data_IF_274205496409
#
_entry.id   IF_274205496409
#
_cell.length_a   1.000
_cell.length_b   1.000
_cell.length_c   1.000
_cell.angle_alpha   90.00
_cell.angle_beta   90.00
_cell.angle_gamma   90.00
#
_symmetry.space_group_name_H-M   'P 1'
#
loop_
_entity.id
_entity.type
_entity.pdbx_description
1 polymer ?
#
# COMPACT_ATOMS: atom_id res chain seq x y z
N UNK A 1 49.74 -33.79 -27.59
CA UNK A 1 48.78 -34.49 -26.29
C UNK A 1 47.46 -34.72 -26.74
N UNK A 2 46.55 -35.59 -26.89
CA UNK A 2 45.39 -35.15 -27.60
C UNK A 2 44.52 -35.44 -26.73
N UNK A 3 43.21 -34.77 -25.99
CA UNK A 3 42.42 -35.18 -25.76
C UNK A 3 40.93 -34.95 -26.31
N UNK A 4 40.48 -36.32 -26.23
CA UNK A 4 39.11 -36.79 -27.03
C UNK A 4 37.97 -36.02 -26.20
N UNK A 5 37.15 -35.94 -27.12
CA UNK A 5 35.96 -35.07 -26.50
C UNK A 5 34.43 -36.25 -26.79
N UNK A 6 34.24 -37.30 -25.81
CA UNK A 6 33.01 -37.95 -25.58
C UNK A 6 31.90 -37.46 -25.35
N UNK A 7 30.91 -37.50 -26.66
CA UNK A 7 29.03 -36.78 -27.13
C UNK A 7 28.78 -37.61 -26.35
N UNK A 8 28.06 -37.97 -24.86
CA UNK A 8 27.19 -38.85 -24.69
C UNK A 8 25.65 -38.34 -25.30
N UNK A 9 25.21 -39.42 -25.69
CA UNK A 9 23.83 -39.70 -26.67
C UNK A 9 22.68 -39.93 -25.68
N UNK A 10 21.56 -39.10 -25.13
CA UNK A 10 20.70 -39.58 -24.33
C UNK A 10 19.42 -39.49 -25.23
N UNK A 11 19.14 -41.10 -25.27
CA UNK A 11 17.25 -41.21 -25.84
C UNK A 11 16.66 -40.93 -25.04
N UNK A 12 15.34 -40.48 -24.80
CA UNK A 12 13.86 -40.43 -24.35
C UNK A 12 13.14 -40.77 -25.09
N UNK A 13 13.04 -42.50 -25.56
CA UNK A 13 11.60 -42.93 -25.45
C UNK A 13 10.35 -42.92 -25.04
N UNK A 14 9.47 -42.08 -24.77
CA UNK A 14 8.47 -42.01 -24.09
C UNK A 14 7.23 -42.73 -24.90
N UNK A 15 6.37 -43.97 -24.89
CA UNK A 15 5.43 -44.57 -25.53
C UNK A 15 3.85 -44.13 -24.93
N UNK A 16 2.82 -43.31 -25.15
CA UNK A 16 2.15 -43.07 -24.47
C UNK A 16 1.06 -44.14 -25.27
N UNK A 17 0.38 -45.21 -24.44
CA UNK A 17 -0.41 -46.22 -24.71
C UNK A 17 -1.70 -45.60 -24.67
N UNK A 18 -2.23 -45.60 -25.35
CA UNK A 18 -4.02 -45.53 -25.19
C UNK A 18 -5.04 -46.66 -24.67
N UNK A 19 -5.48 -46.86 -23.85
CA UNK A 19 -6.73 -47.90 -23.61
C UNK A 19 -7.73 -47.11 -23.88
N UNK A 20 -8.84 -47.22 -24.18
CA UNK A 20 -10.44 -46.74 -23.94
C UNK A 20 -11.01 -48.13 -23.03
N UNK A 21 -11.87 -47.94 -22.69
CA UNK A 21 -13.22 -48.98 -22.15
C UNK A 21 -14.45 -48.06 -22.30
N UNK A 22 -15.22 -48.52 -23.66
CA UNK A 22 -16.80 -48.24 -23.51
C UNK A 22 -17.59 -49.34 -22.46
N UNK A 23 -18.51 -48.81 -21.51
CA UNK A 23 -19.68 -49.93 -21.07
C UNK A 23 -21.05 -48.77 -21.34
N UNK A 24 -22.11 -49.50 -21.60
CA UNK A 24 -23.56 -49.11 -22.61
C UNK A 24 -24.26 -49.05 -21.16
N UNK A 25 -25.29 -48.18 -21.61
CA UNK A 25 -26.60 -48.17 -21.15
C UNK A 25 -27.52 -49.45 -20.30
N UNK A 26 -28.22 -49.09 -19.34
CA UNK A 26 -29.67 -50.04 -19.17
C UNK A 26 -30.53 -49.18 -18.11
N UNK A 27 -31.97 -48.76 -18.71
CA UNK A 27 -32.46 -48.24 -18.18
C UNK A 27 -33.32 -49.03 -17.03
N UNK A 28 -33.94 -48.50 -16.17
CA UNK A 28 -35.38 -48.55 -15.44
C UNK A 28 -36.01 -47.27 -14.53
N UNK A 29 -37.29 -46.79 -14.68
CA UNK A 29 -38.52 -47.16 -13.55
C UNK A 29 -37.95 -46.14 -12.59
N UNK A 30 -39.31 -44.67 -12.61
CA UNK A 30 -39.14 -43.98 -11.61
C UNK A 30 -40.13 -44.41 -10.29
N UNK A 31 -39.97 -44.04 -9.05
CA UNK A 31 -40.19 -44.35 -7.88
C UNK A 31 -39.90 -43.58 -7.28
N UNK A 32 -41.52 -42.83 -6.95
CA UNK A 32 -41.51 -41.35 -5.98
C UNK A 32 -41.60 -42.22 -4.20
N UNK A 33 -40.83 -41.70 -3.46
CA UNK A 33 -40.64 -42.00 -1.97
C UNK A 33 -40.20 -40.69 -1.33
N UNK A 34 -40.83 -39.59 -0.99
CA UNK A 34 -40.94 -38.71 -0.29
C UNK A 34 -41.37 -39.74 1.73
N UNK A 35 -40.80 -39.04 2.20
CA UNK A 35 -39.75 -38.35 2.77
C UNK A 35 -39.40 -38.55 4.05
N UNK A 36 -37.89 -38.26 4.41
CA UNK A 36 -37.41 -38.51 6.42
C UNK A 36 -36.89 -37.68 6.36
N UNK A 37 -37.38 -36.54 7.18
CA UNK A 37 -37.18 -35.24 7.70
C UNK A 37 -36.27 -35.76 8.94
N UNK A 38 -34.69 -35.97 8.81
CA UNK A 38 -34.16 -36.00 10.37
C UNK A 38 -33.61 -34.69 10.33
N UNK A 39 -33.96 -34.03 11.64
CA UNK A 39 -33.32 -33.02 12.46
C UNK A 39 -32.11 -33.35 12.82
N UNK A 40 -31.29 -32.24 11.91
CA UNK A 40 -30.14 -32.36 12.39
C UNK A 40 -29.63 -31.18 13.86
N UNK A 41 -29.98 -31.44 14.73
CA UNK A 41 -29.35 -30.02 15.96
C UNK A 41 -28.13 -30.06 15.43
N UNK A 42 -27.62 -28.82 14.70
CA UNK A 42 -26.10 -28.48 14.80
C UNK A 42 -25.90 -27.78 16.43
N UNK A 43 -24.99 -28.28 17.47
CA UNK A 43 -25.07 -27.62 18.25
C UNK A 43 -23.84 -26.87 18.32
N UNK A 44 -23.95 -25.77 17.89
CA UNK A 44 -22.84 -24.71 17.86
C UNK A 44 -22.21 -24.50 19.34
N UNK A 45 -21.16 -25.56 19.82
CA UNK A 45 -20.43 -25.26 20.92
C UNK A 45 -18.91 -23.98 20.62
N UNK A 46 -19.70 -22.94 20.91
CA UNK A 46 -18.74 -22.09 20.80
C UNK A 46 -17.85 -22.19 22.07
N UNK A 47 -16.77 -22.68 21.61
CA UNK A 47 -15.58 -23.08 22.17
C UNK A 47 -14.71 -21.33 22.95
N UNK A 48 -14.35 -21.81 23.93
CA UNK A 48 -13.58 -20.97 25.32
C UNK A 48 -13.29 -19.40 24.15
N UNK A 49 -13.55 -18.52 24.85
CA UNK A 49 -12.04 -17.46 23.95
C UNK A 49 -11.07 -17.18 25.27
N UNK A 50 -9.89 -17.46 24.53
CA UNK A 50 -8.84 -17.52 25.20
C UNK A 50 -8.35 -16.32 25.95
N UNK A 51 -8.34 -15.74 26.70
CA UNK A 51 -7.78 -14.97 27.79
C UNK A 51 -6.33 -15.01 27.62
N UNK A 52 -5.69 -14.28 26.78
CA UNK A 52 -4.28 -13.48 26.58
C UNK A 52 -4.20 -13.24 27.69
N UNK A 53 -2.96 -13.61 28.07
CA UNK A 53 -1.94 -13.15 30.05
C UNK A 53 -0.64 -12.86 29.05
N UNK A 54 -0.56 -11.32 29.19
CA UNK A 54 1.09 -10.71 29.13
C UNK A 54 1.51 -10.95 30.71
N UNK A 55 2.69 -11.40 30.50
CA UNK A 55 3.38 -11.39 32.18
C UNK A 55 4.40 -10.51 31.83
N UNK A 56 5.22 -9.70 32.06
CA UNK A 56 6.37 -9.20 32.13
C UNK A 56 7.67 -9.07 33.56
N UNK A 57 8.49 -9.81 33.16
CA UNK A 57 8.78 -9.86 34.56
C UNK A 57 10.52 -9.27 34.05
N UNK A 58 10.47 -7.95 34.74
CA UNK A 58 11.54 -7.18 35.18
C UNK A 58 12.87 -7.68 35.83
N UNK A 59 13.68 -8.55 35.55
CA UNK A 59 15.07 -8.63 36.01
C UNK A 59 15.74 -9.15 34.56
N UNK A 60 17.18 -9.02 34.17
CA UNK A 60 18.38 -8.99 33.43
C UNK A 60 18.09 -8.82 31.85
N UNK A 61 18.73 -8.56 31.38
CA UNK A 61 19.11 -8.14 29.83
C UNK A 61 18.93 -9.61 28.99
N UNK A 62 18.12 -10.18 28.88
CA UNK A 62 17.66 -10.91 27.67
C UNK A 62 16.23 -11.17 27.78
N UNK A 63 15.76 -11.16 26.65
CA UNK A 63 14.34 -10.59 25.85
C UNK A 63 14.22 -11.84 25.30
N UNK A 64 13.83 -13.45 26.03
CA UNK A 64 13.62 -14.37 25.33
C UNK A 64 12.16 -14.29 25.30
N UNK A 65 11.31 -14.49 24.28
CA UNK A 65 9.53 -14.52 24.15
C UNK A 65 9.69 -15.74 24.12
N UNK A 66 9.16 -16.87 24.89
CA UNK A 66 9.24 -17.49 24.95
C UNK A 66 8.01 -17.94 24.05
N UNK A 67 8.57 -18.33 22.71
CA UNK A 67 7.61 -18.28 21.76
C UNK A 67 6.82 -19.84 21.51
N UNK A 68 6.22 -20.46 22.63
CA UNK A 68 5.86 -21.52 23.14
C UNK A 68 3.98 -21.97 22.59
N UNK A 69 3.90 -20.78 22.01
CA UNK A 69 1.90 -21.41 21.90
C UNK A 69 1.60 -20.32 20.91
N UNK A 70 2.53 -19.73 19.44
CA UNK A 70 2.03 -18.99 18.85
C UNK A 70 1.62 -20.38 17.43
N UNK A 71 0.75 -19.85 16.63
CA UNK A 71 0.29 -20.99 15.78
C UNK A 71 1.56 -21.51 14.84
N UNK A 72 1.33 -22.74 14.72
CA UNK A 72 2.51 -22.97 13.91
C UNK A 72 2.98 -22.54 12.81
N UNK A 73 2.14 -21.70 11.61
CA UNK A 73 2.50 -21.08 10.94
C UNK A 73 3.26 -19.85 11.30
N UNK A 74 3.42 -19.39 12.64
CA UNK A 74 4.64 -18.28 12.92
C UNK A 74 5.97 -18.73 13.59
N UNK A 75 6.22 -20.23 13.94
CA UNK A 75 7.32 -21.17 13.90
C UNK A 75 8.48 -21.23 13.38
N UNK A 76 8.42 -21.01 12.10
CA UNK A 76 9.29 -20.66 11.11
C UNK A 76 10.27 -20.12 11.68
N UNK A 77 11.45 -20.01 11.96
CA UNK A 77 12.73 -19.21 12.39
C UNK A 77 12.50 -17.55 11.81
N UNK A 78 12.75 -18.27 9.88
CA UNK A 78 12.48 -16.75 9.37
C UNK A 78 11.31 -15.89 9.87
N UNK A 79 10.12 -16.27 9.78
CA UNK A 79 8.84 -15.55 10.29
C UNK A 79 9.37 -14.62 11.25
N UNK A 80 9.71 -15.50 12.49
CA UNK A 80 9.91 -14.32 14.08
C UNK A 80 10.75 -13.54 13.79
N UNK A 81 12.23 -13.80 12.91
CA UNK A 81 12.86 -12.46 11.89
C UNK A 81 12.51 -12.01 11.22
N UNK A 82 11.66 -12.10 10.16
CA UNK A 82 11.61 -11.06 9.30
C UNK A 82 10.57 -10.23 9.97
N UNK A 83 9.88 -10.51 11.51
CA UNK A 83 8.67 -9.44 12.16
C UNK A 83 9.39 -8.86 13.32
N UNK A 84 10.65 -9.51 13.70
CA UNK A 84 11.86 -8.41 14.66
C UNK A 84 12.80 -7.28 13.61
N UNK A 85 12.65 -7.59 12.37
CA UNK A 85 13.25 -6.66 11.90
C UNK A 85 11.92 -5.49 11.35
N UNK A 86 11.04 -5.78 10.87
CA UNK A 86 9.66 -5.10 11.23
C UNK A 86 9.93 -3.94 12.34
N UNK A 87 9.89 -4.91 13.55
CA UNK A 87 9.63 -3.85 14.86
C UNK A 87 10.88 -3.28 14.73
N UNK A 88 11.95 -3.72 14.07
CA UNK A 88 13.48 -2.79 14.50
C UNK A 88 13.29 -1.30 13.18
N UNK A 89 12.51 -1.85 12.00
CA UNK A 89 12.35 -1.09 11.29
C UNK A 89 11.64 0.52 11.66
N UNK A 90 10.63 -0.52 12.31
CA UNK A 90 9.22 0.74 13.27
C UNK A 90 10.08 1.37 14.44
N UNK A 91 10.76 1.14 14.50
CA UNK A 91 11.38 1.76 16.05
C UNK A 91 12.62 2.94 15.47
N UNK A 92 12.68 2.48 13.92
CA UNK A 92 13.89 3.47 13.15
C UNK A 92 13.67 4.56 13.01
N UNK A 93 12.11 4.64 12.43
CA UNK A 93 11.02 4.94 11.52
C UNK A 93 10.38 6.25 12.42
N UNK A 94 10.39 5.70 13.69
CA UNK A 94 10.37 6.21 15.11
C UNK A 94 11.14 7.33 15.55
N UNK A 95 12.46 6.67 15.38
CA UNK A 95 13.21 7.84 15.80
C UNK A 95 13.52 9.15 15.34
N UNK A 96 13.34 8.62 13.48
CA UNK A 96 13.51 9.40 12.09
C UNK A 96 12.78 11.09 12.29
N UNK A 97 11.26 9.83 12.89
CA UNK A 97 10.15 10.95 12.78
C UNK A 97 10.07 12.01 14.16
N UNK A 98 10.64 11.59 14.88
CA UNK A 98 11.00 12.45 16.37
C UNK A 98 11.44 13.25 16.57
N UNK A 99 12.74 13.11 15.82
CA UNK A 99 14.12 13.94 15.12
C UNK A 99 13.44 14.89 14.42
N UNK A 100 12.81 14.60 13.37
CA UNK A 100 12.35 15.22 12.20
C UNK A 100 11.75 16.76 12.88
N UNK A 101 10.00 15.69 13.42
CA UNK A 101 9.35 16.45 13.95
C UNK A 101 10.08 17.56 15.12
N UNK A 102 11.08 17.42 15.96
CA UNK A 102 12.00 18.33 17.02
C UNK A 102 12.35 19.44 15.95
N UNK A 103 13.13 18.94 15.14
CA UNK A 103 13.82 19.96 14.37
C UNK A 103 12.99 20.89 13.84
N UNK A 104 11.82 20.14 13.57
CA UNK A 104 11.06 20.76 12.70
C UNK A 104 10.18 22.41 13.97
N UNK A 105 10.02 21.89 15.05
CA UNK A 105 9.56 22.41 15.88
C UNK A 105 10.47 23.56 16.00
N UNK A 106 11.80 23.38 16.38
CA UNK A 106 12.62 24.61 16.47
C UNK A 106 12.47 25.52 15.36
N UNK A 107 12.73 24.79 14.45
CA UNK A 107 12.70 25.65 13.13
C UNK A 107 11.61 26.78 12.11
N UNK A 108 10.41 26.26 13.03
CA UNK A 108 8.67 26.54 12.90
C UNK A 108 8.94 28.21 13.40
N UNK A 109 8.46 29.08 12.77
CA UNK A 109 8.11 30.31 13.54
C UNK A 109 7.39 30.06 14.71
N UNK A 110 7.39 31.24 15.53
CA UNK A 110 6.76 30.78 17.04
C UNK A 110 5.13 31.59 16.78
N UNK A 111 3.77 31.69 17.39
CA UNK A 111 3.14 32.58 17.40
C UNK A 111 2.07 32.51 15.94
N UNK A 112 1.73 31.75 15.55
CA UNK A 112 0.57 31.99 14.31
C UNK A 112 -0.11 30.70 14.84
N UNK A 113 -1.53 31.14 14.62
CA UNK A 113 -2.70 29.78 14.82
C UNK A 113 -3.48 29.53 13.19
N UNK A 114 -3.66 28.27 12.59
CA UNK A 114 -3.76 28.60 11.39
C UNK A 114 -4.89 29.70 11.08
N UNK A 115 -4.92 30.31 9.98
CA UNK A 115 -5.67 31.96 10.02
C UNK A 115 -6.56 31.50 8.59
N UNK A 116 -7.83 30.30 9.50
CA UNK A 116 -8.94 30.23 8.75
C UNK A 116 -8.55 29.25 7.65
N UNK A 117 -7.34 28.63 7.40
CA UNK A 117 -7.52 28.17 6.24
C UNK A 117 -7.58 29.75 4.97
N UNK A 118 -6.88 29.69 3.32
CA UNK A 118 -7.62 30.31 2.35
C UNK A 118 -8.99 29.54 2.23
N UNK A 119 -9.96 30.56 2.70
CA UNK A 119 -11.16 29.94 2.01
C UNK A 119 -11.38 29.35 0.69
N UNK A 120 -10.93 28.17 0.75
CA UNK A 120 -11.11 27.59 -0.71
C UNK A 120 -12.39 26.14 -0.46
N UNK A 121 -13.75 27.10 -0.47
CA UNK A 121 -14.81 26.81 -0.11
C UNK A 121 -14.93 25.03 0.13
N UNK A 122 -14.03 24.00 0.47
CA UNK A 122 -14.11 22.54 0.83
C UNK A 122 -14.72 22.89 2.53
N UNK A 123 -13.96 21.19 2.86
CA UNK A 123 -14.33 20.83 3.77
C UNK A 123 -13.17 21.68 4.61
N UNK A 124 -13.67 22.04 5.70
CA UNK A 124 -13.18 23.11 7.21
C UNK A 124 -12.03 22.23 6.85
N UNK A 125 -10.76 23.15 7.25
CA UNK A 125 -9.23 22.73 7.21
C UNK A 125 -9.33 21.59 8.02
N UNK A 126 -8.66 20.73 7.75
CA UNK A 126 -8.34 19.50 8.89
C UNK A 126 -7.51 19.95 10.52
N UNK A 127 -6.85 21.19 9.89
CA UNK A 127 -5.90 21.31 11.34
C UNK A 127 -6.96 22.87 11.39
N UNK A 128 -7.85 23.29 11.62
CA UNK A 128 -8.79 24.73 12.21
C UNK A 128 -8.30 24.46 13.96
N UNK A 129 -8.00 25.36 14.46
CA UNK A 129 -7.35 25.44 15.90
C UNK A 129 -6.29 24.88 16.17
N UNK A 130 -5.33 23.99 15.41
CA UNK A 130 -4.25 23.47 15.62
C UNK A 130 -3.19 24.19 15.51
N UNK A 131 -2.07 24.22 16.30
CA UNK A 131 -1.00 24.96 16.36
C UNK A 131 0.05 24.80 14.98
N UNK A 132 -0.26 26.02 13.82
CA UNK A 132 0.68 25.97 12.48
C UNK A 132 2.00 25.15 12.85
N UNK A 133 2.72 25.35 13.79
CA UNK A 133 3.94 25.16 14.21
C UNK A 133 4.29 23.57 14.48
N UNK A 134 2.98 22.74 15.26
CA UNK A 134 2.88 21.31 15.31
C UNK A 134 2.18 21.00 13.68
N UNK A 135 1.70 21.15 12.98
CA UNK A 135 1.21 21.01 11.91
C UNK A 135 2.15 20.80 10.82
N UNK A 136 3.02 21.98 10.92
CA UNK A 136 4.15 22.15 10.17
C UNK A 136 5.28 21.20 10.26
N UNK A 137 5.69 20.33 11.48
CA UNK A 137 6.39 19.41 12.34
C UNK A 137 5.79 18.63 12.07
N UNK A 138 4.86 18.13 11.88
CA UNK A 138 4.42 16.98 11.66
C UNK A 138 4.18 15.96 9.73
N UNK A 139 3.83 17.63 9.33
CA UNK A 139 3.95 17.15 7.65
C UNK A 139 5.68 17.08 7.64
N UNK A 140 6.55 17.86 7.88
CA UNK A 140 7.77 17.81 7.50
C UNK A 140 7.95 16.25 8.23
N UNK A 141 7.82 15.52 9.48
CA UNK A 141 8.06 14.36 9.38
C UNK A 141 7.62 13.29 8.53
N UNK A 142 5.92 13.47 8.53
CA UNK A 142 5.31 12.86 7.18
C UNK A 142 6.41 12.52 5.68
N UNK A 143 6.48 14.13 5.35
CA UNK A 143 7.72 13.99 4.01
C UNK A 143 8.84 13.27 4.03
N UNK A 144 9.77 13.29 4.85
CA UNK A 144 11.06 12.69 4.66
C UNK A 144 10.64 11.12 4.78
N UNK A 145 9.96 10.58 5.06
CA UNK A 145 9.36 9.21 5.66
C UNK A 145 8.91 9.45 3.91
N UNK A 146 7.95 9.86 3.44
CA UNK A 146 7.30 9.78 2.09
C UNK A 146 8.38 9.30 0.84
N UNK A 147 9.63 10.26 0.80
CA UNK A 147 10.93 10.65 0.40
C UNK A 147 11.45 9.22 0.52
N UNK A 148 11.80 8.76 2.20
CA UNK A 148 12.62 7.82 1.90
C UNK A 148 12.10 6.55 1.77
N UNK A 149 10.62 6.30 2.06
CA UNK A 149 9.90 4.79 1.45
C UNK A 149 10.00 5.30 -0.06
N UNK A 150 9.74 5.95 -0.81
CA UNK A 150 9.98 6.10 -2.39
C UNK A 150 10.99 6.34 -2.71
N UNK A 151 12.22 6.62 -2.33
CA UNK A 151 13.84 6.25 -2.89
C UNK A 151 14.44 4.74 -2.60
N UNK A 152 13.45 4.46 -1.64
CA UNK A 152 14.26 3.18 -1.42
C UNK A 152 13.29 1.89 -2.22
N UNK A 153 12.26 1.81 -2.14
CA UNK A 153 11.34 0.92 -2.88
C UNK A 153 11.98 1.71 -4.91
N UNK A 154 11.81 2.79 -5.47
CA UNK A 154 13.00 2.92 -6.23
C UNK A 154 13.77 2.23 -6.46
N UNK A 155 14.53 2.23 -5.67
CA UNK A 155 16.00 1.89 -5.49
C UNK A 155 16.02 0.27 -5.95
N UNK A 156 15.34 -0.54 -5.29
CA UNK A 156 14.77 -1.84 -5.37
C UNK A 156 14.09 -2.58 -6.71
N UNK A 157 12.95 -1.64 -6.79
CA UNK A 157 12.72 -1.95 -8.00
C UNK A 157 13.52 -1.99 -9.45
N UNK A 158 14.40 -0.79 -9.49
CA UNK A 158 15.44 -0.39 -10.11
C UNK A 158 16.42 -1.48 -10.29
N UNK A 159 17.05 -2.09 -8.97
CA UNK A 159 17.63 -3.13 -9.10
C UNK A 159 17.19 -4.71 -9.50
N UNK A 160 16.04 -4.74 -9.34
CA UNK A 160 15.65 -6.51 -9.77
C UNK A 160 14.32 -5.99 -11.25
N UNK A 161 14.86 -4.78 -11.62
CA UNK A 161 14.26 -4.77 -13.15
C UNK A 161 14.49 -5.73 -14.25
N UNK A 162 15.78 -5.88 -14.06
CA UNK A 162 15.75 -7.04 -15.25
C UNK A 162 15.26 -8.30 -15.04
N UNK A 163 15.54 -8.93 -13.39
CA UNK A 163 15.28 -10.00 -13.12
C UNK A 163 13.65 -10.22 -13.50
N UNK A 164 12.87 -9.15 -12.74
CA UNK A 164 11.50 -9.29 -12.74
C UNK A 164 10.98 -8.98 -14.26
N UNK A 165 11.51 -8.35 -15.13
CA UNK A 165 11.45 -8.55 -16.56
C UNK A 165 11.70 -9.80 -16.97
N UNK A 166 12.55 -10.76 -17.12
CA UNK A 166 12.81 -11.48 -17.92
C UNK A 166 12.12 -12.80 -17.40
N UNK A 167 11.85 -12.68 -16.25
CA UNK A 167 10.72 -13.48 -15.30
C UNK A 167 9.59 -13.48 -16.36
N UNK A 168 8.83 -12.10 -16.44
CA UNK A 168 7.52 -11.79 -16.86
C UNK A 168 7.78 -12.21 -18.25
N UNK A 169 8.42 -12.06 -19.08
CA UNK A 169 8.72 -12.23 -20.63
C UNK A 169 8.98 -13.64 -20.81
N UNK A 170 9.03 -14.71 -19.96
CA UNK A 170 9.24 -16.26 -19.97
C UNK A 170 8.11 -16.85 -19.89
N UNK A 171 6.60 -16.06 -19.79
CA UNK A 171 5.28 -16.31 -18.93
C UNK A 171 4.65 -16.59 -20.46
N UNK A 172 3.83 -17.77 -20.95
CA UNK A 172 3.15 -17.67 -21.86
C UNK A 172 2.05 -16.29 -21.59
N UNK A 173 1.86 -15.03 -22.49
CA UNK A 173 1.30 -14.36 -22.75
C UNK A 173 0.30 -14.04 -22.60
N UNK A 174 -0.91 -13.84 -21.69
CA UNK A 174 -2.05 -13.15 -22.23
C UNK A 174 -2.16 -12.35 -23.29
N UNK A 175 -2.47 -12.65 -24.39
CA UNK A 175 -2.23 -11.30 -25.51
C UNK A 175 -3.51 -10.25 -24.93
N UNK A 176 -3.68 -9.44 -24.41
CA UNK A 176 -4.63 -8.34 -24.34
C UNK A 176 -4.29 -7.68 -25.21
N UNK A 177 -5.05 -7.29 -26.36
CA UNK A 177 -4.92 -6.09 -27.28
C UNK A 177 -3.57 -6.31 -28.08
N UNK A 178 -2.92 -7.30 -28.34
CA UNK A 178 -1.80 -7.33 -29.25
C UNK A 178 -0.62 -6.92 -28.73
N UNK A 179 -0.36 -6.63 -27.84
CA UNK A 179 0.68 -6.11 -27.07
C UNK A 179 0.94 -7.00 -25.54
N UNK A 180 2.08 -7.61 -25.58
CA UNK A 180 2.38 -8.12 -24.54
C UNK A 180 2.14 -7.07 -23.49
N UNK A 181 1.41 -6.73 -22.26
CA UNK A 181 1.12 -6.32 -21.23
C UNK A 181 1.94 -6.73 -19.68
N UNK A 182 2.08 -8.11 -19.57
CA UNK A 182 3.06 -8.02 -18.60
C UNK A 182 4.46 -7.67 -18.30
N UNK A 183 4.14 -6.32 -17.72
CA UNK A 183 5.96 -5.49 -17.73
C UNK A 183 6.53 -6.32 -16.67
N UNK A 184 6.27 -6.95 -15.63
CA UNK A 184 7.09 -7.12 -14.18
C UNK A 184 6.42 -8.90 -13.74
N UNK A 185 7.73 -9.32 -13.16
CA UNK A 185 6.89 -10.57 -12.52
C UNK A 185 6.49 -9.91 -10.70
N UNK A 186 5.22 -9.66 -10.91
CA UNK A 186 4.68 -9.04 -9.49
C UNK A 186 4.71 -10.48 -8.24
N UNK A 187 4.74 -11.93 -8.63
CA UNK A 187 4.63 -13.34 -7.74
C UNK A 187 6.23 -13.40 -8.03
N UNK A 188 7.34 -12.48 -8.04
CA UNK A 188 8.62 -12.80 -7.62
C UNK A 188 9.00 -13.10 -6.16
N UNK A 189 9.91 -14.41 -6.39
CA UNK A 189 10.44 -14.29 -4.77
C UNK A 189 10.94 -13.49 -3.69
N UNK A 190 10.15 -13.58 -2.64
CA UNK A 190 10.89 -12.72 -1.38
C UNK A 190 12.39 -13.09 -0.97
N UNK A 191 12.74 -13.97 -1.51
CA UNK A 191 14.76 -14.32 -1.31
C UNK A 191 15.04 -13.65 -2.20
N UNK A 192 14.23 -12.75 -2.96
CA UNK A 192 15.62 -12.08 -3.86
C UNK A 192 16.66 -11.09 -2.59
N UNK A 193 18.14 -11.43 -3.02
CA UNK A 193 18.32 -10.24 -2.36
C UNK A 193 18.02 -8.68 -2.43
N UNK A 194 17.77 -8.39 -0.70
CA UNK A 194 17.32 -7.59 -0.16
C UNK A 194 15.51 -6.92 -0.62
N UNK A 195 14.90 -8.10 -1.09
CA UNK A 195 13.51 -8.26 -1.34
C UNK A 195 13.28 -8.41 -0.09
N UNK A 196 12.92 -9.09 1.28
CA UNK A 196 12.19 -9.23 2.24
C UNK A 196 12.64 -8.14 3.11
N UNK A 197 14.14 -8.17 2.88
CA UNK A 197 14.80 -6.66 3.72
C UNK A 197 13.35 -5.43 3.30
N UNK A 198 13.31 -5.39 2.36
CA UNK A 198 12.68 -3.92 2.02
C UNK A 198 11.06 -4.48 2.25
N UNK A 199 10.49 -5.35 2.03
CA UNK A 199 9.26 -5.77 2.51
C UNK A 199 8.77 -5.29 3.96
N UNK A 200 9.84 -6.04 4.66
CA UNK A 200 10.16 -5.56 6.01
C UNK A 200 10.53 -3.74 6.59
N UNK A 201 10.97 -3.40 5.89
CA UNK A 201 11.35 -1.86 5.63
C UNK A 201 10.11 -1.04 5.76
N UNK A 202 9.33 -1.82 4.59
CA UNK A 202 7.42 -1.06 4.06
C UNK A 202 7.27 -1.43 5.07
N UNK A 203 6.95 -2.43 6.13
CA UNK A 203 6.21 -2.86 6.97
C UNK A 203 6.49 -1.98 8.06
N UNK A 204 7.34 -2.11 8.53
CA UNK A 204 8.06 -1.09 9.51
C UNK A 204 7.47 0.41 9.51
N UNK A 205 7.81 0.93 7.96
CA UNK A 205 7.31 2.19 8.08
C UNK A 205 5.38 1.98 8.26
N UNK A 206 4.59 1.64 7.49
CA UNK A 206 3.14 1.20 7.64
C UNK A 206 2.88 1.13 9.33
N UNK A 207 3.33 0.20 9.96
CA UNK A 207 3.38 0.53 11.53
C UNK A 207 3.68 1.28 12.33
N UNK A 208 4.44 2.25 11.76
CA UNK A 208 5.04 3.45 12.33
C UNK A 208 4.10 4.61 12.04
N UNK A 209 3.38 4.61 10.90
CA UNK A 209 2.31 5.71 10.42
C UNK A 209 1.14 5.14 10.99
N UNK A 210 0.60 3.87 11.16
CA UNK A 210 -0.92 3.60 11.42
C UNK A 210 -1.04 4.05 13.25
N UNK A 211 0.27 3.75 13.71
CA UNK A 211 0.75 4.13 15.38
C UNK A 211 0.39 5.89 15.30
N UNK A 212 1.00 6.74 14.36
CA UNK A 212 1.01 8.18 14.20
C UNK A 212 -0.35 8.50 14.42
N UNK A 213 -0.82 7.68 12.90
CA UNK A 213 -2.85 8.07 12.59
C UNK A 213 -3.21 7.64 13.61
N UNK A 214 -3.51 7.12 14.76
CA UNK A 214 -4.08 6.33 15.68
C UNK A 214 -4.48 7.61 17.18
N UNK A 215 -3.05 8.54 16.68
CA UNK A 215 -2.90 9.45 18.04
C UNK A 215 -3.22 10.45 17.16
N UNK A 216 -3.26 10.28 16.19
CA UNK A 216 -3.30 12.50 16.14
C UNK A 216 -4.22 12.56 14.74
N UNK A 217 -4.75 11.30 13.97
CA UNK A 217 -5.71 11.92 12.65
C UNK A 217 -6.98 11.15 13.27
N UNK A 218 -8.15 12.95 13.18
CA UNK A 218 -9.91 12.43 13.84
C UNK A 218 -10.13 11.97 12.42
N UNK A 219 -9.83 11.90 10.98
CA UNK A 219 -10.21 10.98 9.83
C UNK A 219 -10.73 9.69 10.01
N UNK A 220 -11.58 9.30 9.85
CA UNK A 220 -11.45 7.44 10.54
C UNK A 220 -11.33 6.72 8.83
N UNK A 221 -11.71 7.59 7.87
CA UNK A 221 -11.67 7.22 6.85
C UNK A 221 -10.06 6.62 6.24
N UNK A 222 -9.43 7.86 6.95
CA UNK A 222 -8.10 8.13 7.08
C UNK A 222 -7.01 6.89 7.81
N UNK A 223 -7.93 6.57 9.12
CA UNK A 223 -7.40 5.69 9.29
C UNK A 223 -7.51 4.48 9.14
N UNK A 224 -8.45 4.08 8.55
CA UNK A 224 -8.77 2.57 8.10
C UNK A 224 -8.03 2.67 6.66
N UNK A 225 -7.66 3.47 6.22
CA UNK A 225 -6.78 3.61 5.05
C UNK A 225 -5.26 2.39 5.30
N UNK A 226 -4.90 3.62 6.08
CA UNK A 226 -3.35 3.41 7.32
C UNK A 226 -3.26 1.31 7.39
N UNK A 227 -4.65 1.21 8.12
CA UNK A 227 -4.87 -0.04 8.64
C UNK A 227 -4.90 -0.88 7.36
N UNK A 228 -5.59 -0.88 6.56
CA UNK A 228 -5.82 -1.55 5.06
C UNK A 228 -4.19 -1.65 4.71
N UNK A 229 -3.68 -0.81 4.43
CA UNK A 229 -2.26 -1.33 4.03
C UNK A 229 -0.96 -2.33 4.88
N UNK A 230 -1.31 -1.77 5.95
CA UNK A 230 -1.02 -2.58 7.34
C UNK A 230 -1.42 -4.25 7.03
N UNK A 231 -2.57 -3.97 7.06
CA UNK A 231 -3.29 -5.49 7.09
C UNK A 231 -2.97 -6.48 5.43
N UNK A 232 -2.94 -5.51 4.57
CA UNK A 232 -2.37 -6.20 2.76
C UNK A 232 -1.35 -6.24 3.29
N UNK A 233 -0.24 -5.66 3.63
CA UNK A 233 1.35 -6.35 3.87
C UNK A 233 1.90 -6.96 5.05
N UNK A 234 0.99 -7.19 5.77
CA UNK A 234 1.64 -8.38 6.58
C UNK A 234 1.97 -9.39 6.77
N UNK A 235 0.53 -9.54 5.25
CA UNK A 235 0.63 -11.58 4.93
C UNK A 235 1.77 -12.01 4.15
N UNK A 236 2.31 -11.07 3.53
CA UNK A 236 3.00 -10.84 2.00
C UNK A 236 4.61 -10.98 3.17
N UNK A 237 4.60 -10.18 4.32
CA UNK A 237 6.07 -10.68 4.92
C UNK A 237 6.08 -12.04 5.23
N UNK A 238 5.27 -12.64 5.45
CA UNK A 238 5.18 -14.00 5.93
C UNK A 238 5.07 -14.70 4.71
N UNK A 239 4.78 -14.25 3.58
CA UNK A 239 4.30 -15.28 2.54
C UNK A 239 6.18 -15.43 1.87
N UNK A 240 6.15 -17.21 0.79
CA UNK A 240 7.52 -16.48 0.14
C UNK A 240 7.36 -15.51 -0.97
N UNK A 241 6.35 -14.72 -1.60
CA UNK A 241 6.46 -13.85 -2.93
C UNK A 241 5.69 -12.86 -2.60
N UNK A 242 5.36 -11.95 -3.70
CA UNK A 242 4.75 -10.88 -3.52
C UNK A 242 4.90 -8.88 -2.88
N UNK A 243 6.74 -9.49 -2.96
CA UNK A 243 7.58 -8.31 -2.77
C UNK A 243 7.32 -7.01 -3.79
N UNK A 244 7.05 -7.48 -4.66
CA UNK A 244 7.41 -6.73 -5.69
C UNK A 244 5.74 -5.43 -6.07
N UNK A 245 4.73 -6.69 -5.89
CA UNK A 245 3.78 -5.93 -5.68
C UNK A 245 3.58 -4.99 -4.59
N UNK A 246 3.83 -5.28 -3.20
CA UNK A 246 3.66 -4.32 -2.28
C UNK A 246 4.65 -3.31 -2.86
N UNK A 247 6.01 -3.53 -3.03
CA UNK A 247 7.30 -2.36 -3.43
C UNK A 247 6.54 -1.33 -4.55
N UNK A 248 5.89 -2.05 -5.48
CA UNK A 248 5.14 -1.04 -6.85
C UNK A 248 3.81 -0.13 -6.15
N UNK A 249 3.30 -1.00 -5.84
CA UNK A 249 2.48 -0.09 -4.90
C UNK A 249 2.26 1.23 -4.04
N UNK A 250 3.35 0.89 -3.02
CA UNK A 250 4.05 1.59 -2.20
C UNK A 250 4.63 2.83 -2.95
N UNK A 251 5.49 2.82 -4.03
CA UNK A 251 6.14 3.37 -5.05
C UNK A 251 5.23 4.52 -5.87
N UNK A 252 4.12 4.03 -6.47
CA UNK A 252 2.88 4.67 -6.97
C UNK A 252 2.36 5.21 -5.70
N UNK A 253 2.02 4.69 -4.82
CA UNK A 253 1.47 6.08 -3.37
C UNK A 253 2.24 6.68 -3.50
N UNK A 254 3.43 6.78 -3.15
CA UNK A 254 4.41 7.56 -2.22
C UNK A 254 5.04 8.74 -3.11
N UNK A 255 5.20 8.25 -4.80
CA UNK A 255 5.84 9.30 -5.43
C UNK A 255 4.78 10.81 -5.78
N UNK A 256 3.77 10.67 -4.99
CA UNK A 256 2.57 11.99 -5.02
C UNK A 256 2.79 12.36 -3.80
N UNK A 257 3.22 12.19 -2.77
CA UNK A 257 3.14 12.25 -0.77
C UNK A 257 3.68 13.57 -0.91
N UNK A 258 5.13 13.43 -1.23
CA UNK A 258 6.09 14.91 -1.00
C UNK A 258 5.32 16.09 -1.22
N UNK A 259 4.70 15.99 -2.68
CA UNK A 259 4.55 17.67 -3.59
C UNK A 259 2.67 17.84 -2.53
N UNK A 260 1.58 16.43 -2.00
CA UNK A 260 0.85 16.51 -1.27
C UNK A 260 1.02 17.45 -0.46
N UNK A 261 1.75 16.84 0.43
CA UNK A 261 1.75 17.51 1.91
C UNK A 261 2.67 19.05 1.85
N UNK A 262 3.06 19.42 0.18
CA UNK A 262 3.56 20.92 0.53
C UNK A 262 2.44 21.56 -0.08
N UNK A 263 1.16 20.93 -0.98
CA UNK A 263 0.34 21.68 -1.35
C UNK A 263 -0.67 21.94 -0.42
N UNK A 264 -1.16 20.63 0.78
CA UNK A 264 -1.64 21.22 2.13
C UNK A 264 -0.97 21.96 2.91
N UNK A 265 0.20 21.86 3.19
CA UNK A 265 0.79 23.11 3.91
C UNK A 265 0.76 24.36 3.12
N UNK A 266 0.96 25.01 1.97
CA UNK A 266 0.45 25.96 1.30
C UNK A 266 -0.59 26.05 1.71
N UNK A 267 -1.84 25.33 1.73
CA UNK A 267 -3.37 25.17 1.69
C UNK A 267 -3.70 26.58 3.97
N UNK A 268 -2.91 25.28 4.37
CA UNK A 268 -3.18 25.58 5.57
C UNK A 268 -2.30 27.13 6.24
N UNK A 269 -1.25 27.40 5.47
CA UNK A 269 -0.60 28.47 5.69
C UNK A 269 -1.13 29.79 4.86
N UNK A 270 -2.13 29.69 4.16
CA UNK A 270 -2.66 31.14 3.64
C UNK A 270 -1.70 31.57 2.28
N UNK A 271 -0.50 30.23 1.99
CA UNK A 271 0.18 30.42 1.05
C UNK A 271 -0.08 30.57 -0.41
N UNK A 272 -1.19 31.74 -0.73
CA UNK A 272 -1.67 31.45 -1.94
C UNK A 272 -0.91 31.08 -2.95
N UNK A 273 0.18 32.15 -3.24
CA UNK A 273 1.42 31.76 -4.13
C UNK A 273 1.80 30.34 -4.64
N UNK A 274 2.07 30.20 -3.43
CA UNK A 274 2.89 28.31 -3.26
C UNK A 274 1.59 27.25 -3.81
N UNK A 275 0.43 27.37 -2.96
CA UNK A 275 -0.90 26.90 -3.57
C UNK A 275 -1.26 27.10 -4.90
N UNK A 276 -1.21 27.86 -5.66
CA UNK A 276 -1.01 28.46 -6.90
C UNK A 276 -0.31 27.52 -7.88
N UNK A 277 0.73 27.93 -7.63
CA UNK A 277 2.03 27.11 -8.09
C UNK A 277 1.69 25.46 -7.95
N UNK A 278 2.00 24.95 -7.09
CA UNK A 278 1.36 23.27 -6.89
C UNK A 278 0.03 22.87 -7.33
N UNK A 279 -0.60 23.43 -7.26
CA UNK A 279 -2.19 22.74 -7.51
C UNK A 279 -2.08 22.10 -8.89
N UNK A 280 -1.59 22.28 -9.75
CA UNK A 280 -1.63 22.71 -10.99
C UNK A 280 -0.63 21.02 -11.00
N UNK A 281 0.45 20.58 -10.48
CA UNK A 281 1.56 20.00 -10.73
C UNK A 281 1.13 18.40 -9.87
N UNK A 282 0.43 18.98 -8.68
CA UNK A 282 -0.34 17.94 -7.75
C UNK A 282 -2.06 17.55 -8.00
N UNK A 283 -2.28 17.90 -8.65
CA UNK A 283 -3.34 17.85 -9.36
C UNK A 283 -3.17 16.74 -10.73
N UNK A 284 -2.33 17.49 -11.47
CA UNK A 284 -2.10 16.15 -12.40
C UNK A 284 -1.13 14.94 -12.28
N UNK A 285 -0.24 15.50 -11.45
CA UNK A 285 0.70 14.16 -10.97
C UNK A 285 0.12 13.12 -10.16
N UNK A 286 -1.18 13.59 -9.25
CA UNK A 286 -1.89 12.96 -9.03
C UNK A 286 -3.05 12.07 -9.74
N UNK A 287 -3.63 12.93 -10.62
CA UNK A 287 -4.85 12.17 -11.87
C UNK A 287 -3.79 10.98 -12.51
N UNK A 288 -2.86 11.44 -13.35
CA UNK A 288 -1.51 10.36 -13.54
C UNK A 288 -1.34 9.38 -12.79
N UNK A 289 -0.68 9.39 -12.05
CA UNK A 289 -0.06 8.44 -10.93
C UNK A 289 -1.60 7.74 -10.36
N UNK A 290 -2.28 8.10 -9.72
CA UNK A 290 -3.11 7.45 -8.98
C UNK A 290 -4.55 7.14 -9.69
N UNK A 291 -5.31 7.91 -10.86
CA UNK A 291 -5.94 7.66 -12.07
C UNK A 291 -5.86 6.64 -12.84
N UNK A 292 -4.59 6.60 -13.04
CA UNK A 292 -3.73 5.88 -14.75
C UNK A 292 -2.98 4.90 -14.35
N UNK A 293 -1.61 5.26 -13.72
CA UNK A 293 -0.66 4.09 -13.92
C UNK A 293 -1.14 3.18 -12.46
N UNK A 294 -1.78 3.68 -11.57
CA UNK A 294 -2.07 2.98 -10.27
C UNK A 294 -3.15 1.73 -11.27
N UNK A 295 -4.23 2.26 -11.81
CA UNK A 295 -5.38 0.83 -12.12
C UNK A 295 -4.60 0.24 -13.38
N UNK A 296 -3.93 1.03 -14.05
CA UNK A 296 -2.86 -0.06 -15.30
C UNK A 296 -1.84 -1.09 -14.47
N UNK A 297 -1.50 -0.66 -13.66
CA UNK A 297 -0.89 -1.72 -12.80
C UNK A 297 -1.51 -2.79 -11.92
N UNK A 298 -2.56 -2.68 -11.31
CA UNK A 298 -3.07 -3.22 -10.84
C UNK A 298 -3.90 -4.20 -11.91
N UNK A 299 -4.29 -4.00 -12.45
CA UNK A 299 -4.71 -4.72 -14.14
C UNK A 299 -3.77 -6.12 -14.36
N UNK A 300 -2.57 -5.42 -14.68
CA UNK A 300 -1.85 -6.34 -14.79
C UNK A 300 -0.88 -7.50 -13.63
N UNK A 301 -1.00 -6.73 -12.45
CA UNK A 301 -0.96 -7.68 -11.25
C UNK A 301 -2.33 -9.06 -11.41
N UNK A 302 -3.62 -8.46 -11.63
CA UNK A 302 -4.62 -9.13 -11.52
C UNK A 302 -4.30 -9.82 -12.58
N UNK A 303 -4.03 -10.02 -14.02
CA UNK A 303 -3.24 -11.13 -14.49
C UNK A 303 -2.33 -11.64 -14.12
N UNK A 304 -1.33 -11.60 -13.77
CA UNK A 304 -0.70 -12.33 -12.87
C UNK A 304 -1.02 -13.24 -12.12
N UNK A 305 -2.04 -12.79 -10.92
CA UNK A 305 -2.57 -12.98 -9.76
C UNK A 305 -4.20 -14.41 -10.54
N UNK A 306 -4.75 -14.00 -11.36
CA UNK A 306 -6.16 -14.93 -11.50
C UNK A 306 -6.03 -15.82 -12.84
N UNK A 307 -4.72 -15.07 -14.13
CA UNK A 307 -4.18 -15.70 -14.93
C UNK A 307 -4.65 -17.12 -15.00
N UNK A 308 -4.26 -17.75 -16.04
CA UNK A 308 -4.36 -19.38 -16.48
C UNK A 308 -3.10 -19.91 -15.64
N UNK A 309 -2.09 -19.30 -15.25
CA UNK A 309 -1.03 -19.73 -14.63
C UNK A 309 -0.67 -19.76 -13.28
N UNK A 310 -1.35 -18.10 -13.21
CA UNK A 310 -1.31 -17.52 -12.18
C UNK A 310 -1.91 -17.75 -10.52
N UNK A 311 -2.79 -18.26 -11.14
CA UNK A 311 -3.63 -19.04 -9.65
C UNK A 311 -3.14 -20.19 -9.03
N UNK A 312 -2.14 -20.76 -9.97
CA UNK A 312 -1.56 -21.68 -9.08
C UNK A 312 -0.19 -21.54 -8.94
N UNK A 313 0.18 -20.25 -8.79
CA UNK A 313 1.88 -19.42 -8.20
C UNK A 313 1.45 -18.64 -6.95
N UNK A 314 -0.04 -17.54 -7.05
CA UNK A 314 -0.18 -16.85 -6.31
C UNK A 314 -0.41 -17.34 -5.11
N UNK A 315 0.54 -17.00 -3.91
CA UNK A 315 -0.24 -17.60 -2.39
C UNK A 315 -1.40 -16.81 -2.38
N UNK A 316 -2.44 -17.30 -1.18
CA UNK A 316 -3.78 -16.54 -1.07
C UNK A 316 -3.48 -15.32 -0.29
N UNK A 317 -2.10 -14.88 0.86
CA UNK A 317 -1.50 -13.60 0.93
C UNK A 317 -2.13 -12.87 -0.04
N UNK A 318 -1.10 -12.63 -1.07
CA UNK A 318 -1.47 -11.92 -2.32
C UNK A 318 -2.25 -11.77 -2.99
N UNK A 319 -3.57 -12.88 -3.25
CA UNK A 319 -4.82 -12.66 -3.51
C UNK A 319 -5.70 -11.81 -2.39
N UNK A 320 -5.36 -11.47 -1.54
CA UNK A 320 -5.86 -10.86 0.02
C UNK A 320 -5.66 -9.71 -0.26
N UNK A 321 -4.24 -9.58 -0.23
CA UNK A 321 -3.58 -8.24 -0.82
C UNK A 321 -3.94 -7.49 -1.71
N UNK A 322 -3.78 -8.54 -2.46
CA UNK A 322 -4.67 -7.78 -4.08
C UNK A 322 -5.98 -7.10 -4.01
N UNK A 323 -6.87 -7.90 -2.92
CA UNK A 323 -8.25 -7.17 -3.06
C UNK A 323 -8.36 -5.99 -2.24
N UNK A 324 -7.48 -5.76 -1.14
CA UNK A 324 -7.66 -4.32 -0.33
C UNK A 324 -6.88 -3.66 -1.35
N UNK A 325 -5.74 -3.63 -1.88
CA UNK A 325 -5.35 -2.72 -2.82
C UNK A 325 -6.62 -2.64 -3.46
N UNK A 326 -7.23 -2.98 -4.71
CA UNK A 326 -8.24 -2.47 -5.12
C UNK A 326 -9.42 -1.88 -4.42
N UNK A 327 -9.81 -2.28 -3.75
CA UNK A 327 -10.74 -1.28 -2.59
C UNK A 327 -9.57 -0.06 -3.00
N UNK A 328 -8.65 0.03 -2.32
CA UNK A 328 -8.00 0.78 -1.94
C UNK A 328 -7.63 2.04 -3.23
N UNK A 329 -7.65 1.35 -4.25
CA UNK A 329 -7.94 2.00 -5.71
C UNK A 329 -9.47 2.81 -5.62
N UNK A 330 -10.22 2.07 -5.84
CA UNK A 330 -11.43 2.64 -5.76
C UNK A 330 -11.66 3.92 -4.99
N UNK A 331 -11.46 3.70 -3.16
CA UNK A 331 -11.46 4.71 -2.77
C UNK A 331 -10.68 6.23 -3.22
N UNK A 332 -9.11 5.71 -3.75
CA UNK A 332 -8.36 7.00 -4.43
C UNK A 332 -9.44 7.54 -5.87
N UNK A 333 -10.21 6.56 -6.32
CA UNK A 333 -10.50 7.36 -7.42
C UNK A 333 -11.61 8.07 -6.84
N UNK A 334 -12.71 8.22 -5.67
CA UNK A 334 -13.59 9.25 -5.43
C UNK A 334 -12.23 10.44 -4.45
N UNK A 335 -11.32 9.75 -4.40
CA UNK A 335 -10.50 11.24 -4.06
C UNK A 335 -10.15 11.89 -5.27
N UNK A 336 -9.83 11.47 -6.46
CA UNK A 336 -9.51 12.02 -7.24
C UNK A 336 -10.26 13.02 -7.99
N UNK A 337 -11.72 12.32 -7.75
CA UNK A 337 -13.04 13.59 -8.56
C UNK A 337 -13.34 14.44 -7.51
N UNK A 338 -12.83 14.39 -6.35
CA UNK A 338 -13.07 15.44 -5.06
C UNK A 338 -11.78 16.81 -5.35
N UNK A 339 -10.97 16.22 -5.53
CA UNK A 339 -9.70 17.05 -6.07
C UNK A 339 -9.83 18.07 -7.69
N UNK A 340 -10.36 17.10 -8.64
CA UNK A 340 -10.39 17.93 -9.74
C UNK A 340 -11.53 18.79 -9.68
N UNK A 341 -12.25 18.31 -8.93
CA UNK A 341 -13.90 19.55 -8.71
C UNK A 341 -13.27 20.37 -7.64
N UNK A 342 -12.50 19.84 -6.44
CA UNK A 342 -11.95 21.19 -6.09
C UNK A 342 -11.00 22.05 -6.87
N UNK A 343 -10.25 21.85 -7.61
CA UNK A 343 -9.57 22.46 -8.39
C UNK A 343 -10.11 23.16 -9.63
N UNK A 344 -11.22 22.81 -9.76
CA UNK A 344 -11.84 23.70 -11.00
C UNK A 344 -12.40 24.67 -10.32
N UNK A 345 -13.14 24.29 -9.87
CA UNK A 345 -13.80 25.66 -8.56
C UNK A 345 -12.75 26.59 -8.19
N UNK A 346 -11.91 25.98 -7.79
CA UNK A 346 -10.65 27.65 -7.33
C UNK A 346 -10.59 27.94 -8.73
N UNK A 347 -10.21 27.36 -9.66
CA UNK A 347 -9.44 28.19 -11.23
C UNK A 347 -10.29 28.78 -11.25
N UNK A 348 -11.93 28.13 -11.04
CA UNK A 348 -13.18 29.59 -11.77
C UNK A 348 -12.76 30.74 -10.85
N UNK A 349 -13.18 30.27 -9.60
CA UNK A 349 -13.31 31.59 -8.41
C UNK A 349 -12.24 32.94 -8.77
N UNK A 350 -10.83 31.86 -8.94
CA UNK A 350 -9.69 33.10 -9.38
C UNK A 350 -9.86 34.27 -10.45
N UNK A 351 -10.22 33.29 -12.13
CA UNK A 351 -10.64 34.10 -13.11
C UNK A 351 -12.04 34.63 -12.63
N UNK A 352 -12.97 34.80 -12.13
CA UNK A 352 -13.60 35.92 -11.67
C UNK A 352 -13.33 36.70 -10.72
N UNK A 353 -12.28 36.63 -9.88
CA UNK A 353 -11.79 37.54 -9.19
C UNK A 353 -10.39 38.42 -10.05
N UNK A 354 -10.36 37.68 -10.72
CA UNK A 354 -9.08 38.96 -11.82
C UNK A 354 -10.01 39.38 -12.77
N UNK A 355 -11.18 39.15 -13.28
CA UNK A 355 -12.10 39.91 -14.41
C UNK A 355 -12.50 41.02 -13.13
N UNK A 356 -12.44 41.24 -12.27
CA UNK A 356 -13.29 42.19 -12.11
C UNK A 356 -14.69 42.12 -11.34
N UNK A 357 -15.32 40.77 -11.85
CA UNK A 357 -16.03 40.58 -11.56
C UNK A 357 -17.02 40.34 -10.38
N UNK A 358 -15.96 39.92 -8.95
CA UNK A 358 -16.36 39.61 -7.76
C UNK A 358 -16.16 40.94 -7.51
N UNK A 359 -17.01 41.60 -6.63
CA UNK A 359 -16.63 43.40 -5.83
C UNK A 359 -15.60 42.54 -4.31
N UNK A 360 -14.37 43.43 -4.94
CA UNK A 360 -13.73 43.20 -3.53
C UNK A 360 -14.40 43.49 -1.96
N UNK A 361 -14.02 42.69 -1.00
CA UNK A 361 -14.86 42.54 -0.21
C UNK A 361 -14.38 44.37 0.19
N UNK A 362 -14.98 45.05 1.02
CA UNK A 362 -14.35 46.35 1.67
C UNK A 362 -13.25 46.18 3.21
N UNK A 363 -11.88 46.84 2.36
CA UNK A 363 -10.50 46.35 2.97
C UNK A 363 -10.56 46.52 3.84
N UNK A 364 -10.99 46.07 4.90
CA UNK A 364 -11.00 46.09 6.25
C UNK A 364 -9.38 45.47 6.79
N UNK A 365 -8.54 46.03 7.18
CA UNK A 365 -7.69 46.51 8.26
C UNK A 365 -6.27 45.83 7.35
N UNK A 366 -4.98 46.45 6.96
CA UNK A 366 -4.01 46.31 6.34
C UNK A 366 -3.23 45.00 7.42
N UNK A 367 -2.82 43.73 6.66
CA UNK A 367 -2.07 42.81 7.26
C UNK A 367 -0.94 43.37 7.31
N UNK A 368 -0.32 44.46 8.00
CA UNK A 368 0.79 44.97 7.87
C UNK A 368 1.48 44.27 9.33
N UNK A 369 1.44 43.24 9.78
CA UNK A 369 1.80 42.70 11.60
C UNK A 369 2.02 41.38 10.79
N UNK A 370 2.14 41.07 9.98
CA UNK A 370 3.00 39.42 9.43
C UNK A 370 4.51 39.82 8.96
N UNK A 371 5.08 39.81 9.34
CA UNK A 371 6.94 39.90 9.13
C UNK A 371 7.16 39.02 10.23
#
# INVERSE_FOLDING_TARGET
ASHNHTRGRIESSLRFRASGARRRALLHGPGLVQPRQRSVHHTLRIKEVQRWSLSMSLRTTQLSITLERLPEWFQSHDRAQSLLRVGAWAGAYYAVHRATYALSLVAAPKNKRTPGGVDLDGPVPRYAGCSLRKVAAARAASFVHAVGSFAWNARLMRRHWNVLRDVAQRRPVVRFLGRALPLLAYDASNELPGAREALCCSLGYFVQELAHVLGNEPDPVFVAHHAAYLAATLPIVCSPRGWAMVSLATLLAEVTNPLQLSWELARAFGCEQVYDALSPLFTFGFAVCRGVLMPLAMGDIAVSIFGRDGGARAPPAMRFAYGVFFVGIGASGVWLAQLIRGFRRYRRKKRLNNNGAVPKPPRDRRPSDCI
#
